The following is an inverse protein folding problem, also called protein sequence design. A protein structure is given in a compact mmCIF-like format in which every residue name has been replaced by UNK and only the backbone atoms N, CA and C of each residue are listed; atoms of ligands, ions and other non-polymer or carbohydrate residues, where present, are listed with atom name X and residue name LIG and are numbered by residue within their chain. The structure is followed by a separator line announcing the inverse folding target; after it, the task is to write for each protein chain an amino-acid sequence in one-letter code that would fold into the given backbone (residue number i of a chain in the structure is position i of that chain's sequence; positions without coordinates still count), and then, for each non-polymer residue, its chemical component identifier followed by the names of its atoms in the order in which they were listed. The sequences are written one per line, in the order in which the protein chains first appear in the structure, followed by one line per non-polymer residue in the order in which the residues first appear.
data_IF_546928248558
#
_entry.id   IF_546928248558
#
_cell.length_a   1.000
_cell.length_b   1.000
_cell.length_c   1.000
_cell.angle_alpha   90.00
_cell.angle_beta   90.00
_cell.angle_gamma   90.00
#
_symmetry.space_group_name_H-M   'P 1'
#
loop_
_entity.id
_entity.type
_entity.pdbx_description
1 polymer ?
#
# COMPACT_ATOMS: atom_id res chain seq x y z
N UNK A 1 18.94 -13.88 -21.63
CA UNK A 1 19.37 -14.87 -20.78
C UNK A 1 18.70 -15.79 -19.42
N UNK A 2 17.56 -15.08 -19.17
CA UNK A 2 16.78 -15.54 -19.19
C UNK A 2 15.35 -17.01 -19.17
N UNK A 3 15.58 -16.33 -20.69
CA UNK A 3 14.68 -17.58 -21.70
C UNK A 3 15.55 -18.65 -21.91
N UNK A 4 16.95 -18.57 -21.27
CA UNK A 4 18.07 -20.18 -21.67
C UNK A 4 17.70 -20.63 -20.13
N UNK A 5 17.39 -19.79 -19.06
CA UNK A 5 17.52 -20.87 -17.58
C UNK A 5 16.79 -21.03 -16.93
N UNK A 6 15.58 -20.07 -17.73
CA UNK A 6 14.25 -21.00 -16.61
C UNK A 6 13.87 -21.73 -17.22
N UNK A 7 13.83 -22.77 -16.45
CA UNK A 7 13.18 -24.28 -17.13
C UNK A 7 13.93 -24.94 -18.24
N UNK A 8 15.55 -24.66 -18.12
CA UNK A 8 16.39 -25.37 -18.52
C UNK A 8 16.22 -26.77 -17.55
N UNK A 9 16.69 -27.80 -18.34
CA UNK A 9 16.86 -29.03 -17.83
C UNK A 9 18.25 -29.53 -17.53
N UNK A 10 19.42 -28.72 -18.02
CA UNK A 10 20.65 -28.82 -17.66
C UNK A 10 21.33 -28.67 -16.34
N UNK A 11 21.83 -29.88 -16.03
CA UNK A 11 21.89 -29.97 -14.75
C UNK A 11 23.03 -28.48 -14.30
N UNK A 12 24.15 -28.07 -14.49
CA UNK A 12 25.10 -26.91 -14.64
C UNK A 12 23.90 -25.68 -14.41
N UNK A 13 23.13 -25.65 -15.10
CA UNK A 13 22.31 -24.90 -14.38
C UNK A 13 21.48 -24.55 -13.33
N UNK A 14 21.86 -25.79 -12.34
CA UNK A 14 20.76 -26.27 -11.10
C UNK A 14 21.60 -26.03 -10.05
N UNK A 15 21.20 -26.15 -8.88
CA UNK A 15 21.72 -26.24 -7.18
C UNK A 15 20.47 -27.10 -6.91
N UNK A 16 21.11 -28.20 -6.29
CA UNK A 16 20.09 -29.35 -4.92
C UNK A 16 19.53 -28.04 -4.21
N UNK A 17 18.77 -28.52 -3.93
CA UNK A 17 17.34 -28.03 -3.02
C UNK A 17 17.11 -28.82 -2.25
N UNK A 18 16.95 -29.39 -1.30
CA UNK A 18 16.05 -30.31 -0.18
C UNK A 18 16.30 -31.43 -1.42
N UNK A 19 15.49 -32.11 -1.64
CA UNK A 19 15.17 -33.38 -2.55
C UNK A 19 15.12 -32.86 -3.82
N UNK A 20 15.08 -32.00 -4.59
CA UNK A 20 14.90 -31.40 -5.58
C UNK A 20 15.90 -30.49 -6.06
N UNK A 21 16.71 -30.43 -7.25
CA UNK A 21 17.17 -29.29 -8.53
C UNK A 21 16.56 -28.01 -8.54
N UNK A 22 17.02 -26.53 -8.17
CA UNK A 22 16.42 -25.73 -8.92
C UNK A 22 17.75 -24.52 -9.53
N UNK A 23 16.73 -24.31 -10.32
CA UNK A 23 18.12 -23.53 -11.35
C UNK A 23 18.24 -22.50 -10.62
N UNK A 24 19.30 -22.07 -11.15
CA UNK A 24 20.59 -21.25 -10.48
C UNK A 24 20.34 -20.10 -11.67
N UNK A 25 20.57 -18.96 -11.18
CA UNK A 25 20.92 -17.54 -12.01
C UNK A 25 22.09 -17.21 -12.19
N UNK A 26 23.26 -17.23 -13.01
CA UNK A 26 24.72 -16.99 -12.66
C UNK A 26 25.08 -15.67 -12.28
N UNK A 27 23.96 -14.83 -12.34
CA UNK A 27 24.34 -13.24 -11.39
C UNK A 27 23.11 -13.21 -10.66
N UNK A 28 23.06 -12.03 -10.12
CA UNK A 28 22.06 -11.23 -9.09
C UNK A 28 21.82 -10.00 -9.80
N UNK A 29 22.30 -9.56 -10.53
CA UNK A 29 22.23 -8.33 -11.33
C UNK A 29 21.51 -8.64 -12.61
N UNK A 30 20.19 -7.85 -12.34
CA UNK A 30 19.71 -8.00 -13.58
C UNK A 30 19.33 -6.27 -14.34
N UNK A 31 18.92 -6.77 -15.68
CA UNK A 31 19.51 -5.57 -16.26
C UNK A 31 17.92 -5.51 -17.42
N UNK A 32 17.32 -4.68 -17.56
CA UNK A 32 15.72 -5.20 -18.44
C UNK A 32 16.14 -3.50 -19.48
N UNK A 33 16.21 -3.74 -21.04
CA UNK A 33 16.54 -2.66 -22.01
C UNK A 33 15.15 -1.99 -21.89
N UNK A 34 15.37 -0.73 -22.44
CA UNK A 34 13.97 0.20 -22.54
C UNK A 34 14.33 0.90 -23.62
N UNK A 35 13.24 0.67 -24.39
CA UNK A 35 12.86 1.01 -25.66
C UNK A 35 12.22 2.74 -25.05
N UNK A 36 12.88 3.96 -25.22
CA UNK A 36 12.42 4.95 -24.02
C UNK A 36 11.49 5.78 -25.36
N UNK A 37 11.82 5.89 -26.38
CA UNK A 37 10.40 6.52 -27.26
C UNK A 37 8.90 5.43 -27.20
N UNK A 38 9.29 4.29 -26.98
CA UNK A 38 7.91 3.56 -27.04
C UNK A 38 7.22 3.83 -25.38
N UNK A 39 8.12 3.89 -24.74
CA UNK A 39 7.53 4.23 -23.31
C UNK A 39 6.52 5.52 -23.02
N UNK A 40 7.63 6.37 -23.76
CA UNK A 40 7.10 7.97 -23.97
C UNK A 40 5.78 7.98 -24.52
N UNK A 41 5.83 7.16 -25.32
CA UNK A 41 4.52 7.21 -26.55
C UNK A 41 3.00 6.67 -25.94
N UNK A 42 3.58 5.76 -25.44
CA UNK A 42 2.23 4.85 -25.02
C UNK A 42 2.22 4.97 -23.36
N UNK A 43 2.62 6.06 -23.09
CA UNK A 43 2.10 6.61 -21.42
C UNK A 43 2.60 5.73 -20.01
N UNK A 44 3.57 4.72 -21.02
CA UNK A 44 4.65 4.07 -19.10
C UNK A 44 4.89 4.84 -18.57
N UNK A 45 5.52 6.21 -19.22
CA UNK A 45 6.12 7.16 -18.02
C UNK A 45 5.58 8.37 -18.20
N UNK A 46 5.82 9.31 -17.32
CA UNK A 46 4.90 10.77 -17.26
C UNK A 46 6.19 11.65 -18.08
N UNK A 47 5.54 12.52 -18.82
CA UNK A 47 6.26 13.73 -18.94
C UNK A 47 7.34 14.30 -18.10
N UNK A 48 7.32 14.19 -16.70
CA UNK A 48 8.23 14.83 -16.04
C UNK A 48 9.05 13.70 -15.62
N UNK A 49 9.20 12.70 -16.19
CA UNK A 49 9.92 11.36 -15.27
C UNK A 49 11.66 11.79 -16.15
N UNK A 50 12.21 11.42 -15.33
CA UNK A 50 13.71 10.86 -15.55
C UNK A 50 13.84 9.43 -15.84
N UNK A 51 13.70 9.70 -17.20
CA UNK A 51 13.62 8.23 -17.78
C UNK A 51 14.72 7.83 -17.78
N UNK A 52 14.82 6.31 -18.28
CA UNK A 52 15.81 5.39 -18.21
C UNK A 52 16.57 4.59 -19.43
N UNK A 53 17.50 4.25 -20.06
CA UNK A 53 17.56 3.17 -21.33
C UNK A 53 17.12 1.86 -20.64
N UNK A 54 17.50 1.48 -19.56
CA UNK A 54 17.69 0.25 -18.80
C UNK A 54 16.90 0.33 -17.65
N UNK A 55 16.26 -0.62 -17.05
CA UNK A 55 16.19 -0.86 -15.39
C UNK A 55 17.56 -1.76 -15.25
N UNK A 56 17.69 -1.36 -14.14
CA UNK A 56 19.12 -1.83 -13.13
C UNK A 56 18.56 -2.13 -11.80
N UNK A 57 18.76 -3.47 -11.21
CA UNK A 57 18.36 -3.83 -10.12
C UNK A 57 19.63 -5.34 -9.90
N UNK A 58 19.59 -5.66 -8.32
CA UNK A 58 19.87 -6.49 -7.54
C UNK A 58 18.82 -7.58 -7.20
N UNK A 59 19.13 -8.66 -7.12
CA UNK A 59 18.25 -9.56 -6.27
C UNK A 59 18.27 -10.06 -5.10
N UNK A 60 17.91 -9.25 -3.70
CA UNK A 60 18.34 -8.99 -2.81
C UNK A 60 18.16 -10.29 -1.59
N UNK A 61 19.34 -10.58 -1.21
CA UNK A 61 19.24 -12.16 -0.62
C UNK A 61 19.03 -13.32 -1.25
N UNK A 62 19.02 -12.95 -2.65
CA UNK A 62 18.32 -14.52 -3.20
C UNK A 62 19.38 -15.26 -3.94
N UNK A 63 19.63 -17.16 -3.16
CA UNK A 63 20.37 -17.83 -3.79
C UNK A 63 20.25 -18.54 -4.80
N UNK A 64 18.69 -18.85 -5.20
CA UNK A 64 17.61 -18.84 -6.23
C UNK A 64 16.62 -18.24 -6.52
N UNK A 65 15.83 -18.83 -7.49
CA UNK A 65 14.48 -18.21 -7.81
C UNK A 65 13.68 -19.14 -7.95
N UNK A 66 12.68 -19.06 -7.35
CA UNK A 66 10.79 -20.02 -7.38
C UNK A 66 10.58 -19.39 -8.70
N UNK A 67 9.76 -20.49 -8.84
CA UNK A 67 8.77 -20.67 -10.36
C UNK A 67 8.26 -19.52 -10.66
N UNK A 68 7.43 -18.50 -9.26
CA UNK A 68 6.89 -17.22 -9.00
C UNK A 68 7.84 -15.98 -9.76
N UNK A 69 8.71 -16.41 -9.22
CA UNK A 69 9.75 -14.71 -9.27
C UNK A 69 10.51 -14.82 -10.51
N UNK A 70 10.65 -16.56 -10.99
CA UNK A 70 10.82 -16.70 -12.71
C UNK A 70 9.91 -16.51 -13.39
N UNK A 71 8.60 -16.20 -13.21
CA UNK A 71 7.55 -16.21 -14.02
C UNK A 71 7.69 -14.51 -14.44
N UNK A 72 7.74 -13.81 -13.28
CA UNK A 72 7.22 -12.37 -13.15
C UNK A 72 8.36 -11.67 -13.90
N UNK A 73 9.63 -12.53 -13.82
CA UNK A 73 10.82 -11.97 -14.54
C UNK A 73 10.64 -11.72 -15.69
N UNK A 74 10.49 -13.22 -16.22
CA UNK A 74 9.84 -13.46 -17.60
C UNK A 74 8.92 -12.88 -18.32
N UNK A 75 7.81 -12.69 -17.84
CA UNK A 75 6.72 -11.70 -17.49
C UNK A 75 7.21 -10.00 -18.13
N UNK A 76 8.02 -9.50 -17.25
CA UNK A 76 9.05 -7.98 -17.77
C UNK A 76 9.53 -8.43 -18.70
N UNK A 77 10.63 -9.42 -19.14
CA UNK A 77 11.42 -9.59 -20.13
C UNK A 77 10.55 -9.37 -21.21
N UNK A 78 10.16 -10.55 -21.64
CA UNK A 78 8.93 -10.98 -22.76
C UNK A 78 7.94 -10.11 -23.08
N UNK A 79 7.57 -8.83 -22.31
CA UNK A 79 6.54 -7.81 -22.86
C UNK A 79 6.99 -6.67 -23.10
N UNK A 80 8.62 -6.64 -23.28
CA UNK A 80 9.37 -5.60 -24.46
C UNK A 80 8.56 -4.11 -24.42
N UNK A 81 7.98 -4.22 -23.15
CA UNK A 81 7.53 -2.40 -22.67
C UNK A 81 6.08 -2.09 -23.97
N UNK A 82 5.81 -3.68 -24.35
CA UNK A 82 4.15 -3.25 -25.62
C UNK A 82 2.97 -3.02 -24.75
N UNK A 83 3.27 -3.18 -22.99
CA UNK A 83 2.34 -3.07 -22.67
C UNK A 83 2.93 -2.92 -21.30
N UNK A 84 1.88 -1.70 -20.51
CA UNK A 84 2.27 -1.49 -18.85
C UNK A 84 1.95 -2.91 -18.07
N UNK A 85 3.25 -3.07 -17.46
CA UNK A 85 3.23 -3.78 -16.33
C UNK A 85 2.74 -3.22 -15.07
N UNK A 86 1.44 -3.99 -14.29
CA UNK A 86 0.78 -3.25 -13.05
C UNK A 86 1.19 -4.79 -12.14
N UNK A 87 1.24 -4.59 -10.77
CA UNK A 87 1.35 -5.07 -9.44
C UNK A 87 0.37 -5.03 -8.80
N UNK A 88 -0.51 -5.68 -7.73
CA UNK A 88 -1.81 -5.67 -6.96
C UNK A 88 -1.29 -4.89 -5.93
N UNK A 89 0.02 -4.89 -5.62
CA UNK A 89 0.97 -4.34 -4.54
C UNK A 89 2.25 -4.11 -4.75
N UNK A 90 2.65 -3.24 -3.51
CA UNK A 90 4.43 -3.01 -3.82
C UNK A 90 5.15 -4.46 -3.80
N UNK A 91 5.60 -4.52 -4.79
CA UNK A 91 6.47 -5.60 -4.71
C UNK A 91 7.77 -5.28 -4.90
N UNK A 92 8.84 -5.60 -3.83
CA UNK A 92 10.36 -5.03 -3.58
C UNK A 92 11.22 -6.69 -3.45
N UNK A 93 10.68 -7.68 -3.26
CA UNK A 93 11.32 -9.05 -3.70
C UNK A 93 12.12 -9.35 -4.57
N UNK A 94 12.17 -8.98 -5.52
CA UNK A 94 13.04 -8.90 -6.72
C UNK A 94 13.62 -7.55 -6.97
N UNK A 95 13.76 -6.83 -5.75
CA UNK A 95 14.83 -5.31 -6.58
C UNK A 95 14.64 -4.49 -7.15
N UNK A 96 13.28 -4.56 -8.17
CA UNK A 96 12.80 -3.43 -8.88
C UNK A 96 12.00 -2.75 -8.17
N UNK A 97 11.90 -2.95 -6.65
CA UNK A 97 10.25 -1.74 -6.57
C UNK A 97 10.74 -0.70 -6.26
N UNK A 98 12.15 -0.13 -6.48
CA UNK A 98 12.24 1.00 -6.57
C UNK A 98 12.15 1.79 -8.17
N UNK A 99 10.99 1.14 -8.68
CA UNK A 99 10.73 1.59 -10.52
C UNK A 99 9.10 1.29 -10.62
N UNK A 100 8.93 0.95 -9.21
CA UNK A 100 7.16 0.91 -9.28
C UNK A 100 7.06 2.16 -8.62
N UNK A 101 5.95 2.67 -9.19
CA UNK A 101 4.77 3.57 -8.89
C UNK A 101 3.34 3.31 -9.01
N UNK A 102 3.01 4.00 -7.57
CA UNK A 102 1.59 3.81 -7.08
C UNK A 102 0.49 4.73 -8.39
N UNK A 103 -0.63 4.05 -8.97
CA UNK A 103 -0.99 4.64 -10.46
C UNK A 103 -2.93 4.13 -9.87
N UNK A 104 -3.14 4.28 -8.63
CA UNK A 104 -4.35 4.24 -7.91
C UNK A 104 -4.52 3.32 -7.15
N UNK A 105 -5.01 2.60 -7.08
CA UNK A 105 -5.00 0.79 -6.70
C UNK A 105 -3.82 -0.35 -7.26
N UNK A 106 -3.23 -0.06 -7.73
CA UNK A 106 -2.48 -0.64 -8.49
C UNK A 106 -0.01 0.20 -8.68
N UNK A 107 0.46 -1.21 -8.51
CA UNK A 107 2.06 -0.48 -8.86
C UNK A 107 2.27 -0.76 -10.03
N UNK A 108 2.45 0.43 -10.61
CA UNK A 108 2.76 0.52 -12.64
C UNK A 108 4.70 0.13 -12.55
N UNK A 109 4.82 -0.59 -12.88
CA UNK A 109 6.92 -0.93 -13.63
C UNK A 109 6.96 0.63 -14.31
N UNK A 110 7.62 1.38 -13.92
CA UNK A 110 7.91 2.50 -14.86
C UNK A 110 9.68 2.80 -14.97
N UNK A 111 10.22 2.77 -15.79
CA UNK A 111 11.59 2.81 -16.03
C UNK A 111 11.92 4.47 -15.85
N UNK A 112 11.92 4.71 -14.70
CA UNK A 112 12.27 6.15 -14.14
C UNK A 112 13.36 6.46 -12.70
N UNK A 113 14.32 7.25 -12.77
CA UNK A 113 14.74 7.22 -11.41
C UNK A 113 13.88 7.85 -10.28
N UNK A 114 14.73 7.55 -9.43
CA UNK A 114 14.07 8.46 -8.23
C UNK A 114 12.27 8.05 -8.16
N UNK A 115 11.52 7.22 -8.47
CA UNK A 115 10.04 6.90 -8.14
C UNK A 115 9.96 7.00 -6.78
N UNK A 116 10.59 6.60 -5.59
CA UNK A 116 10.91 6.35 -4.46
C UNK A 116 10.70 7.27 -3.61
N UNK A 117 10.85 8.90 -4.41
CA UNK A 117 11.14 10.21 -3.31
C UNK A 117 9.79 10.53 -4.15
N UNK A 118 8.91 10.55 -4.73
CA UNK A 118 7.50 10.78 -5.56
C UNK A 118 6.79 9.39 -5.78
N UNK A 119 6.73 8.55 -5.39
CA UNK A 119 5.68 7.19 -5.82
C UNK A 119 4.79 7.42 -6.42
N UNK A 120 4.18 8.40 -6.50
CA UNK A 120 2.85 8.32 -7.06
C UNK A 120 2.22 8.92 -8.27
N UNK A 121 1.91 8.75 -9.06
CA UNK A 121 1.07 9.39 -10.21
C UNK A 121 0.03 9.99 -9.72
N UNK A 122 0.17 11.84 -8.87
CA UNK A 122 -0.64 12.40 -8.42
C UNK A 122 -1.71 12.57 -9.30
N UNK A 123 -1.35 13.56 -10.39
CA UNK A 123 -2.98 14.02 -11.40
C UNK A 123 -3.30 12.41 -11.96
N UNK A 124 -2.78 11.78 -12.56
CA UNK A 124 -3.36 10.53 -12.70
C UNK A 124 -4.14 9.49 -12.12
N UNK A 125 -3.94 9.46 -10.69
CA UNK A 125 -4.78 9.03 -9.80
C UNK A 125 -5.86 9.50 -9.41
N UNK A 126 -5.53 10.85 -9.15
CA UNK A 126 -6.91 11.68 -9.13
C UNK A 126 -7.89 11.52 -9.80
N UNK A 127 -7.46 11.97 -10.87
CA UNK A 127 -8.74 11.39 -12.32
C UNK A 127 -9.31 10.05 -12.05
N UNK A 128 -8.41 9.01 -11.89
CA UNK A 128 -9.31 7.65 -11.81
C UNK A 128 -9.82 7.51 -10.49
N UNK A 129 -8.95 8.05 -9.13
CA UNK A 129 -10.51 7.63 -7.82
C UNK A 129 -11.86 8.72 -8.03
N UNK A 130 -11.57 9.79 -8.78
CA UNK A 130 -12.80 10.66 -8.64
C UNK A 130 -13.29 10.29 -9.69
N UNK A 131 -13.10 9.94 -11.18
CA UNK A 131 -13.97 9.13 -12.11
C UNK A 131 -14.41 7.94 -12.73
N UNK A 132 -13.20 7.63 -12.57
CA UNK A 132 -13.19 5.92 -12.73
C UNK A 132 -13.62 4.51 -11.73
N UNK A 133 -13.45 5.06 -9.95
CA UNK A 133 -13.32 4.16 -9.31
C UNK A 133 -14.83 3.89 -8.78
N UNK A 134 -15.18 2.92 -8.48
CA UNK A 134 -16.87 2.88 -7.57
C UNK A 134 -16.54 1.81 -6.31
N UNK A 135 -17.46 2.30 -5.54
CA UNK A 135 -17.29 1.49 -3.88
C UNK A 135 -18.11 0.44 -4.42
N UNK A 136 -18.01 -0.27 -5.10
CA UNK A 136 -18.33 -1.77 -5.46
C UNK A 136 -19.97 -2.21 -4.61
N UNK A 137 -20.67 -1.62 -4.54
CA UNK A 137 -22.39 -1.28 -4.33
C UNK A 137 -21.92 -0.60 -2.44
N UNK A 138 -21.26 -0.38 -2.03
CA UNK A 138 -21.13 -0.01 -0.93
C UNK A 138 -21.96 1.63 -0.53
N UNK A 139 -22.23 1.97 -1.67
CA UNK A 139 -23.01 2.86 -1.09
C UNK A 139 -24.74 2.93 -1.24
N UNK A 140 -24.93 1.72 -1.38
CA UNK A 140 -26.11 0.77 -1.17
C UNK A 140 -26.59 0.20 0.30
N UNK A 141 -27.38 1.07 0.55
CA UNK A 141 -27.56 0.22 2.40
C UNK A 141 -27.98 -1.33 2.61
N UNK A 142 -27.50 -1.42 3.20
CA UNK A 142 -28.16 -2.81 3.75
C UNK A 142 -27.21 -4.36 2.82
N UNK A 143 -26.03 -3.78 2.38
CA UNK A 143 -24.90 -4.87 1.38
C UNK A 143 -24.28 -4.98 2.68
N UNK A 144 -23.63 -6.52 2.62
CA UNK A 144 -23.24 -7.66 3.35
C UNK A 144 -21.71 -7.39 2.68
N UNK A 145 -21.05 -7.06 3.67
CA UNK A 145 -19.18 -7.72 3.20
C UNK A 145 -19.09 -8.42 3.96
N UNK A 146 -17.96 -9.06 3.71
CA UNK A 146 -17.93 -10.59 4.08
C UNK A 146 -15.86 -9.74 4.74
N UNK A 147 -15.22 -10.79 5.03
CA UNK A 147 -13.97 -10.15 5.53
C UNK A 147 -12.52 -9.42 4.51
N UNK A 148 -12.84 -10.47 3.45
CA UNK A 148 -12.21 -9.97 2.28
C UNK A 148 -12.47 -9.02 1.23
N UNK A 149 -13.89 -8.74 1.43
CA UNK A 149 -14.31 -7.69 0.30
C UNK A 149 -14.11 -6.04 1.59
N UNK A 150 -14.53 -6.73 2.68
CA UNK A 150 -14.46 -5.51 3.37
C UNK A 150 -12.87 -5.08 3.76
N UNK A 151 -11.78 -6.36 3.31
CA UNK A 151 -10.47 -6.03 3.41
C UNK A 151 -9.99 -4.85 2.32
N UNK A 152 -11.18 -4.60 0.97
CA UNK A 152 -11.07 -4.23 -0.21
C UNK A 152 -11.54 -3.00 -0.15
N UNK A 153 -12.32 -2.80 0.66
CA UNK A 153 -12.92 -1.09 0.72
C UNK A 153 -12.12 -0.71 1.60
N UNK A 154 -11.17 -1.25 3.13
CA UNK A 154 -10.69 -0.58 4.12
C UNK A 154 -9.23 0.02 2.94
N UNK A 155 -8.42 -1.23 1.98
CA UNK A 155 -7.58 -0.84 0.88
C UNK A 155 -8.24 0.71 0.01
N UNK A 156 -9.47 0.83 -0.14
CA UNK A 156 -10.10 1.88 -0.77
C UNK A 156 -9.81 3.32 -0.42
N UNK A 157 -10.14 3.13 1.51
CA UNK A 157 -9.79 4.11 2.14
C UNK A 157 -8.67 4.68 2.33
N UNK A 158 -7.67 3.26 2.46
CA UNK A 158 -5.75 3.72 2.64
C UNK A 158 -5.73 4.57 1.30
N UNK A 159 -5.90 4.20 -0.19
CA UNK A 159 -5.64 5.04 -1.05
C UNK A 159 -6.01 6.24 -1.31
N UNK A 160 -6.68 6.42 -1.01
CA UNK A 160 -7.42 7.97 -0.90
C UNK A 160 -7.10 8.83 0.04
N UNK A 161 -7.02 8.38 1.09
CA UNK A 161 -6.63 9.00 2.28
C UNK A 161 -4.60 9.24 1.82
N UNK A 162 -4.25 8.49 0.94
CA UNK A 162 -2.76 8.51 0.65
C UNK A 162 -2.52 9.43 -0.20
N UNK A 163 -3.35 9.84 -1.29
CA UNK A 163 -3.54 10.08 -2.26
C UNK A 163 -3.83 11.97 -1.87
N UNK A 164 -4.64 12.32 -0.82
CA UNK A 164 -5.29 13.38 0.10
C UNK A 164 -3.65 14.02 1.04
N UNK A 165 -3.36 13.09 1.51
CA UNK A 165 -1.90 13.55 1.65
C UNK A 165 -0.93 14.18 1.21
N UNK A 166 -0.66 13.60 0.05
CA UNK A 166 0.44 13.93 -1.10
C UNK A 166 0.17 15.59 -1.88
N UNK A 167 -1.51 15.31 -1.51
CA UNK A 167 -2.80 16.46 -2.71
C UNK A 167 -2.13 17.79 -1.26
N UNK A 168 -2.19 16.95 0.21
CA UNK A 168 -2.02 18.21 1.02
C UNK A 168 -0.54 18.64 1.27
N UNK A 169 0.17 17.60 0.65
CA UNK A 169 2.55 18.60 0.74
C UNK A 169 2.02 19.09 0.30
N UNK A 170 2.10 18.96 -1.12
CA UNK A 170 1.64 19.69 -2.55
C UNK A 170 0.80 20.94 -2.71
N UNK A 171 0.31 21.54 -1.46
CA UNK A 171 -0.74 22.71 -1.38
C UNK A 171 -1.84 22.33 -1.90
N UNK A 172 -2.04 21.43 -2.38
CA UNK A 172 -3.53 21.34 -3.12
C UNK A 172 -4.74 20.63 -2.17
N UNK A 173 -4.42 21.23 -1.10
CA UNK A 173 -5.41 21.31 -0.14
C UNK A 173 -7.62 21.04 -0.73
N UNK A 174 -7.97 21.84 -1.44
CA UNK A 174 -9.47 22.31 -2.16
C UNK A 174 -8.91 20.67 -2.78
N UNK A 175 -8.61 19.96 -3.48
CA UNK A 175 -8.48 18.70 -4.60
C UNK A 175 -8.54 17.42 -3.35
N UNK A 176 -8.09 17.77 -2.17
CA UNK A 176 -7.52 17.04 -0.95
C UNK A 176 -8.76 16.72 -0.51
N UNK A 177 -9.81 17.66 -0.13
CA UNK A 177 -10.79 17.77 0.38
C UNK A 177 -12.14 17.20 -0.98
N UNK A 178 -11.88 17.74 -1.92
CA UNK A 178 -12.90 16.85 -2.32
C UNK A 178 -12.58 15.43 -2.60
N UNK A 179 -11.68 15.14 -3.22
CA UNK A 179 -10.95 13.54 -2.61
C UNK A 179 -11.76 12.99 -1.85
N UNK A 180 -11.55 13.30 -1.30
CA UNK A 180 -12.36 12.73 0.42
C UNK A 180 -13.61 12.55 0.68
N UNK A 181 -13.90 13.57 0.15
CA UNK A 181 -15.32 13.52 0.23
C UNK A 181 -16.35 12.73 -1.12
N UNK A 182 -15.59 12.78 -1.70
CA UNK A 182 -16.11 11.61 -2.86
C UNK A 182 -15.78 10.52 -2.45
N UNK A 183 -15.15 10.18 -1.59
CA UNK A 183 -15.16 8.66 -1.19
C UNK A 183 -15.73 8.29 0.03
N UNK A 184 -16.12 9.22 0.99
CA UNK A 184 -17.32 9.65 1.97
C UNK A 184 -18.79 9.28 1.11
N UNK A 185 -19.18 9.54 0.04
CA UNK A 185 -20.25 9.69 -0.76
C UNK A 185 -20.36 8.13 -1.57
N UNK A 186 -19.72 7.96 -1.74
CA UNK A 186 -19.36 6.68 -2.08
C UNK A 186 -19.34 5.20 -1.25
N UNK A 187 -19.01 5.11 -0.30
CA UNK A 187 -18.64 4.32 0.99
C UNK A 187 -20.18 4.30 1.96
N UNK A 188 -21.29 3.92 1.99
CA UNK A 188 -22.33 4.63 2.89
C UNK A 188 -21.77 3.79 4.55
N UNK A 189 -22.11 4.71 5.79
CA UNK A 189 -21.53 4.25 7.03
C UNK A 189 -22.60 2.85 7.34
N UNK A 190 -23.77 2.78 6.72
CA UNK A 190 -24.59 1.81 7.25
C UNK A 190 -23.78 0.03 6.75
N UNK A 191 -23.20 0.64 5.22
CA UNK A 191 -22.49 -1.11 4.66
C UNK A 191 -21.49 -1.23 5.11
N UNK A 192 -20.26 0.02 5.05
CA UNK A 192 -19.03 0.13 6.06
C UNK A 192 -19.34 1.48 7.10
N UNK A 193 -19.10 1.38 7.97
CA UNK A 193 -19.00 2.12 8.99
C UNK A 193 -17.70 2.46 9.75
N UNK A 194 -16.97 4.01 9.76
CA UNK A 194 -16.06 4.10 9.90
C UNK A 194 -15.06 3.66 11.44
N UNK A 195 -15.88 3.46 11.98
CA UNK A 195 -15.24 2.63 13.00
C UNK A 195 -15.65 1.10 13.57
N UNK A 196 -15.12 0.68 13.53
CA UNK A 196 -15.61 -1.10 13.62
C UNK A 196 -14.22 -1.63 14.32
N UNK A 197 -14.68 -2.99 15.21
CA UNK A 197 -13.60 -3.62 15.99
C UNK A 197 -13.38 -4.76 14.50
N UNK A 198 -11.42 -4.70 14.66
CA UNK A 198 -10.94 -5.78 13.12
C UNK A 198 -9.87 -6.12 13.47
N UNK A 199 -9.62 -7.17 12.94
CA UNK A 199 -8.16 -7.66 13.24
C UNK A 199 -7.09 -6.94 13.18
N UNK A 200 -6.42 -6.46 14.20
CA UNK A 200 -4.93 -5.48 14.19
C UNK A 200 -5.74 -3.99 14.50
N UNK A 201 -7.24 -4.27 14.44
CA UNK A 201 -8.22 -2.28 14.66
C UNK A 201 -7.98 -1.56 13.37
N UNK A 202 -7.77 -2.71 12.06
CA UNK A 202 -7.63 -2.11 11.06
C UNK A 202 -8.54 -1.14 10.15
N UNK A 203 -9.59 -1.58 10.43
CA UNK A 203 -10.52 -0.61 10.35
C UNK A 203 -10.94 0.54 10.54
N UNK A 204 -10.24 1.04 12.31
CA UNK A 204 -10.01 2.01 12.83
C UNK A 204 -9.03 2.93 12.13
N UNK A 205 -7.78 2.24 11.97
CA UNK A 205 -6.42 3.01 11.74
C UNK A 205 -6.69 3.15 10.31
N UNK A 206 -7.42 2.87 9.29
CA UNK A 206 -7.68 3.18 7.81
C UNK A 206 -8.53 4.22 8.12
N UNK A 207 -9.76 4.46 8.74
CA UNK A 207 -10.49 5.72 8.77
C UNK A 207 -9.83 7.10 9.86
N UNK A 208 -8.95 6.61 10.44
CA UNK A 208 -8.05 7.76 11.13
C UNK A 208 -7.22 8.35 9.99
N UNK A 209 -6.40 7.90 9.12
CA UNK A 209 -5.66 8.35 8.04
C UNK A 209 -6.56 9.01 7.24
N UNK A 210 -8.25 8.96 6.68
CA UNK A 210 -8.89 10.04 6.01
C UNK A 210 -9.22 10.96 6.96
N UNK A 211 -10.04 10.76 8.48
CA UNK A 211 -9.62 11.85 9.48
C UNK A 211 -8.56 12.93 9.54
N UNK A 212 -8.08 12.50 9.71
CA UNK A 212 -6.21 13.23 9.42
C UNK A 212 -6.30 14.18 8.53
N UNK A 213 -6.07 13.31 7.14
CA UNK A 213 -6.12 14.03 5.63
C UNK A 213 -7.34 15.29 5.34
N UNK A 214 -8.30 14.48 6.10
CA UNK A 214 -9.62 15.77 5.95
C UNK A 214 -9.16 16.95 6.99
N UNK A 215 -8.58 16.87 7.76
CA UNK A 215 -8.97 18.18 8.95
C UNK A 215 -7.54 18.90 8.50
N UNK A 216 -6.25 18.61 7.28
CA UNK A 216 -5.22 19.08 7.12
C UNK A 216 -6.09 19.54 5.93
N UNK A 217 -6.73 19.32 5.15
CA UNK A 217 -7.67 19.67 3.64
C UNK A 217 -8.47 20.42 4.05
N UNK A 218 -8.67 21.35 5.60
CA UNK A 218 -10.14 22.00 5.95
C UNK A 218 -11.19 21.05 5.78
N UNK A 219 -11.11 19.94 5.78
CA UNK A 219 -12.93 19.67 6.30
C UNK A 219 -12.90 19.28 7.57
N UNK A 220 -13.21 19.88 8.58
CA UNK A 220 -13.68 19.62 10.00
C UNK A 220 -14.63 18.90 10.06
N UNK A 221 -15.37 19.12 9.12
CA UNK A 221 -16.91 18.06 9.27
C UNK A 221 -16.78 16.96 8.88
N UNK A 222 -15.58 16.54 7.67
CA UNK A 222 -15.72 14.85 7.60
C UNK A 222 -14.88 14.50 8.70
N UNK A 223 -13.91 14.99 8.95
CA UNK A 223 -12.71 14.55 10.01
C UNK A 223 -13.18 14.70 11.74
N UNK A 224 -14.38 15.27 12.25
CA UNK A 224 -14.68 15.38 12.95
C UNK A 224 -15.65 14.12 12.96
N UNK A 225 -16.97 13.81 11.91
CA UNK A 225 -17.53 12.94 12.01
C UNK A 225 -16.99 11.58 12.30
N UNK A 226 -15.54 11.56 11.34
CA UNK A 226 -14.96 10.15 11.02
C UNK A 226 -14.15 9.84 12.75
N UNK A 227 -13.66 11.17 13.27
CA UNK A 227 -12.75 10.52 14.72
C UNK A 227 -13.95 10.41 15.88
N UNK A 228 -15.08 11.25 15.42
CA UNK A 228 -15.95 10.97 17.08
C UNK A 228 -16.68 9.40 16.60
N UNK A 229 -16.91 8.92 15.30
CA UNK A 229 -17.12 7.54 15.25
C UNK A 229 -15.70 6.69 15.99
N UNK A 230 -15.06 6.63 15.83
CA UNK A 230 -13.27 5.81 15.81
C UNK A 230 -12.97 6.24 17.71
N UNK A 231 -13.20 7.59 17.74
CA UNK A 231 -12.84 7.87 19.12
C UNK A 231 -14.18 6.78 20.32
N UNK A 232 -15.90 6.46 19.45
CA UNK A 232 -16.92 5.98 20.70
C UNK A 232 -16.32 4.67 20.88
N UNK A 233 -15.85 4.03 19.08
CA UNK A 233 -15.68 2.69 19.06
C UNK A 233 -14.44 1.97 19.66
N UNK A 234 -13.15 2.68 19.87
CA UNK A 234 -12.23 2.65 20.74
C UNK A 234 -12.40 2.73 22.25
N UNK A 235 -13.29 3.45 22.78
CA UNK A 235 -13.43 3.61 24.22
C UNK A 235 -14.84 2.37 24.53
N UNK A 236 -15.26 1.87 23.99
CA UNK A 236 -16.34 0.88 24.03
C UNK A 236 -15.26 -0.33 23.84
N UNK A 237 -14.11 -0.76 23.10
CA UNK A 237 -13.06 -1.62 23.47
C UNK A 237 -12.23 -1.47 24.48
N UNK A 238 -11.78 -0.48 25.16
CA UNK A 238 -11.24 -0.28 26.24
C UNK A 238 -12.17 -0.50 27.35
N UNK A 239 -13.68 -0.67 27.51
CA UNK A 239 -14.61 -1.31 28.16
C UNK A 239 -14.80 -2.15 28.83
N UNK A 240 -14.17 -2.95 27.40
CA UNK A 240 -14.50 -4.20 27.00
C UNK A 240 -13.25 -4.96 27.88
N UNK A 241 -12.28 -4.79 27.87
CA UNK A 241 -10.55 -4.58 28.12
C UNK A 241 -10.91 -4.44 29.73
N UNK A 242 -11.45 -3.32 30.80
CA UNK A 242 -11.77 -3.50 31.65
C UNK A 242 -12.44 -4.94 32.65
N UNK A 243 -13.50 -4.53 31.49
CA UNK A 243 -14.26 -6.11 31.90
C UNK A 243 -12.89 -7.52 32.10
N UNK A 244 -12.56 -7.51 31.10
CA UNK A 244 -11.61 -8.58 31.19
C UNK A 244 -10.29 -8.73 32.27
N UNK A 245 -9.94 -7.33 32.70
CA UNK A 245 -8.72 -7.45 33.66
C UNK A 245 -9.92 -7.94 35.17
N UNK A 246 -10.83 -7.80 35.12
CA UNK A 246 -11.72 -7.79 36.44
C UNK A 246 -12.10 -9.14 36.11
N UNK A 247 -11.78 -10.26 35.39
CA UNK A 247 -12.29 -11.37 35.48
C UNK A 247 -10.42 -11.96 35.49
N UNK A 248 -9.39 -11.57 35.10
CA UNK A 248 -8.08 -12.17 35.05
C UNK A 248 -7.93 -12.93 34.02
N UNK A 249 -8.41 -12.30 32.73
CA UNK A 249 -8.54 -12.75 31.62
C UNK A 249 -7.28 -11.43 30.32
N UNK A 250 -6.87 -10.37 31.14
CA UNK A 250 -6.29 -9.52 30.21
C UNK A 250 -5.02 -9.73 29.53
N UNK A 251 -4.46 -10.63 30.22
CA UNK A 251 -2.90 -10.94 30.27
C UNK A 251 -2.45 -11.14 28.33
N UNK A 252 -3.57 -11.62 28.12
CA UNK A 252 -3.63 -12.53 26.11
C UNK A 252 -3.94 -10.77 25.28
N UNK A 253 -4.18 -10.10 25.70
CA UNK A 253 -4.79 -8.77 25.25
C UNK A 253 -4.37 -7.09 26.11
N UNK A 254 -2.88 -7.34 26.76
CA UNK A 254 -2.14 -6.15 27.77
C UNK A 254 -1.76 -5.30 25.87
N UNK A 255 -1.46 -5.71 24.73
CA UNK A 255 -0.70 -5.46 24.16
C UNK A 255 -1.77 -4.25 23.22
N UNK A 256 -3.02 -4.93 22.77
CA UNK A 256 -4.14 -4.79 22.55
C UNK A 256 -4.53 -3.18 22.61
N UNK A 257 -5.24 -2.98 24.06
CA UNK A 257 -5.23 -2.59 25.22
C UNK A 257 -4.39 -1.09 25.26
N UNK A 258 -3.08 -1.32 25.20
CA UNK A 258 -1.99 0.13 25.43
C UNK A 258 -2.24 0.06 24.29
N UNK A 259 -1.80 -0.77 22.81
CA UNK A 259 -1.62 -0.04 21.74
C UNK A 259 -2.99 1.14 21.55
N UNK A 260 -4.16 0.61 21.83
CA UNK A 260 -5.56 1.32 21.50
C UNK A 260 -5.72 2.52 22.07
N UNK A 261 -5.17 2.62 23.28
CA UNK A 261 -4.79 4.13 24.61
C UNK A 261 -3.65 4.96 23.43
N UNK A 262 -2.65 4.72 23.35
CA UNK A 262 -2.00 5.58 22.12
C UNK A 262 -2.97 5.89 21.17
N UNK A 263 -3.57 4.91 20.34
CA UNK A 263 -4.37 5.25 19.27
C UNK A 263 -5.16 6.39 19.53
N UNK A 264 -5.77 6.09 20.61
CA UNK A 264 -6.93 7.44 21.13
C UNK A 264 -6.65 9.00 21.17
N UNK A 265 -4.71 8.91 21.87
CA UNK A 265 -4.45 9.65 21.93
C UNK A 265 -4.35 10.73 20.79
N UNK A 266 -3.46 10.00 20.07
CA UNK A 266 -2.99 10.45 18.64
C UNK A 266 -3.97 10.99 17.73
N UNK A 267 -5.97 10.70 18.20
CA UNK A 267 -6.66 10.40 17.71
C UNK A 267 -7.27 11.98 17.97
N UNK A 268 -6.99 12.24 19.76
CA UNK A 268 -7.42 13.89 20.33
C UNK A 268 -6.85 14.49 19.97
N UNK A 269 -5.45 14.46 19.96
CA UNK A 269 -4.26 15.60 19.50
C UNK A 269 -4.57 15.62 18.25
N UNK A 270 -4.66 15.20 17.17
CA UNK A 270 -5.68 15.52 15.58
C UNK A 270 -6.26 16.17 15.19
N UNK A 271 -7.36 15.95 16.24
CA UNK A 271 -8.93 16.16 16.44
C UNK A 271 -8.46 17.72 16.94
N UNK A 272 -8.11 17.83 17.80
CA UNK A 272 -7.02 19.05 18.40
C UNK A 272 -6.88 20.48 18.01
N UNK A 273 -5.63 19.69 17.47
CA UNK A 273 -5.09 20.53 16.37
C UNK A 273 -5.38 20.47 15.21
N UNK A 274 -6.19 19.86 14.64
CA UNK A 274 -6.72 20.00 13.32
C UNK A 274 -5.52 19.50 12.32
N UNK A 275 -4.69 19.18 12.77
CA UNK A 275 -3.42 18.91 11.79
C UNK A 275 -2.90 17.49 12.37
N UNK A 276 -2.94 16.37 11.34
CA UNK A 276 -2.66 15.40 11.89
C UNK A 276 -1.11 14.69 11.20
N UNK A 277 -0.47 14.85 12.41
CA UNK A 277 1.00 13.81 11.92
C UNK A 277 0.97 12.41 11.86
N UNK A 278 0.11 12.04 10.02
CA UNK A 278 0.39 11.12 9.53
C UNK A 278 1.57 10.58 9.45
N UNK A 279 1.94 9.90 10.24
CA UNK A 279 3.18 8.89 9.63
C UNK A 279 2.40 7.61 9.34
N UNK A 280 2.64 7.35 7.81
CA UNK A 280 1.84 6.29 6.93
C UNK A 280 2.15 5.11 7.64
N UNK A 281 1.08 4.59 7.43
CA UNK A 281 1.40 2.60 7.67
C UNK A 281 2.79 2.29 7.02
N UNK A 282 3.88 2.15 8.33
CA UNK A 282 5.02 1.58 8.00
C UNK A 282 5.44 2.49 6.75
N UNK A 283 6.03 3.51 6.37
CA UNK A 283 6.64 4.04 5.30
C UNK A 283 7.41 2.96 4.43
N UNK A 284 7.11 2.91 2.71
CA UNK A 284 7.49 1.99 2.06
C UNK A 284 9.44 1.49 2.57
N UNK A 285 9.83 2.82 3.20
CA UNK A 285 11.00 2.95 3.79
C UNK A 285 11.37 1.71 4.68
N UNK A 286 10.57 2.15 5.63
CA UNK A 286 10.37 1.06 6.73
C UNK A 286 10.33 -0.69 6.71
N UNK A 287 9.42 -0.71 5.63
CA UNK A 287 9.34 -2.11 4.99
C UNK A 287 10.39 -2.56 4.12
N UNK A 288 11.71 -1.50 3.76
CA UNK A 288 12.79 -1.54 3.57
C UNK A 288 13.79 -1.57 4.01
N UNK A 289 13.90 -1.57 5.20
CA UNK A 289 14.61 -1.93 6.20
C UNK A 289 15.36 -3.52 6.03
N UNK A 290 16.56 -4.07 6.26
CA UNK A 290 16.67 -5.42 6.41
C UNK A 290 16.15 -5.28 7.65
N UNK A 291 15.69 -6.79 8.40
CA UNK A 291 15.70 -7.16 9.68
C UNK A 291 17.55 -7.32 10.14
N UNK A 292 18.01 -6.64 10.85
CA UNK A 292 19.30 -7.08 11.35
C UNK A 292 19.16 -8.12 12.54
N UNK A 293 18.91 -9.07 11.79
CA UNK A 293 19.63 -10.63 12.24
C UNK A 293 20.48 -10.20 13.63
N UNK A 294 19.92 -9.54 14.56
CA UNK A 294 21.37 -9.91 15.81
C UNK A 294 20.63 -10.97 16.52
N UNK A 295 21.22 -12.04 15.43
CA UNK A 295 21.93 -13.30 16.00
C UNK A 295 22.71 -12.76 16.98
N UNK A 296 22.58 -13.35 18.53
CA UNK A 296 23.36 -13.01 19.48
C UNK A 296 24.64 -14.04 18.75
N UNK A 297 25.42 -14.28 19.03
CA UNK A 297 27.03 -15.22 19.10
C UNK A 297 26.72 -15.43 20.77
#
# INVERSE_FOLDING_TARGET
MMDKIAGSDDHKDMVPYRDEYLNIYPTRNVKVPVDVDLVKKNGTVLPTDSTVSELQFSLPGKSGLDKSETAILNIIAANKWKRPIYFTSYYSNLGFGQYLRNDGMSWKLVPAKNIQQMPFNVDGMYDKLMHKFKGGGADKKGTYFDEVNRGYLLNLRTTYAQLAQVLNNDNRHNDAKKLLQHLDSMVSDASLPYAMMSKGNNHDESSYYVAAEAYRAGDKALGDKITNAVLKDCNQQLKYFDVLEAKDKLDAFINERDQLRVFIKRLEETQKTQAGTVTAPVTIADSLKPKTDTAKK
#
